data_IF_660878404615
#
_entry.id   IF_660878404615
#
_cell.length_a   1.000
_cell.length_b   1.000
_cell.length_c   1.000
_cell.angle_alpha   90.00
_cell.angle_beta   90.00
_cell.angle_gamma   90.00
#
_symmetry.space_group_name_H-M   'P 1'
#
loop_
_entity.id
_entity.type
_entity.pdbx_description
1 polymer ?
#
# COMPACT_ATOMS: atom_id res chain seq x y z
N UNK A 1 -1.25 20.78 -10.94
CA UNK A 1 -0.99 20.29 -10.38
C UNK A 1 -0.69 19.01 -10.29
N UNK A 2 -0.36 18.97 -10.27
CA UNK A 2 -0.12 18.88 -9.58
C UNK A 2 0.05 17.19 -9.17
N UNK A 3 0.55 16.39 -9.09
CA UNK A 3 0.82 15.14 -9.17
C UNK A 3 -0.14 14.66 -8.00
N UNK A 4 -0.97 15.07 -7.67
CA UNK A 4 -1.85 14.64 -6.66
C UNK A 4 -3.72 14.29 -7.55
N UNK A 5 -3.81 14.73 -8.47
CA UNK A 5 -5.16 14.50 -9.46
C UNK A 5 -5.61 12.79 -9.13
N UNK A 6 -4.52 11.92 -8.82
CA UNK A 6 -4.71 10.91 -8.29
C UNK A 6 -5.32 10.13 -6.88
N UNK A 7 -5.19 11.48 -6.14
CA UNK A 7 -5.50 11.33 -4.44
C UNK A 7 -7.02 12.06 -4.57
N UNK A 8 -7.60 12.53 -5.44
CA UNK A 8 -8.81 13.24 -5.38
C UNK A 8 -9.67 12.35 -5.51
N UNK A 9 -10.93 12.09 -4.60
CA UNK A 9 -11.73 11.25 -4.13
C UNK A 9 -12.98 11.96 -3.89
N UNK A 10 -14.28 12.13 -4.09
CA UNK A 10 -15.21 12.73 -3.58
C UNK A 10 -15.39 12.95 -2.47
N UNK A 11 -15.44 13.87 -1.76
CA UNK A 11 -15.37 14.52 -0.62
C UNK A 11 -15.74 13.49 0.78
N UNK A 12 -17.03 12.33 0.06
CA UNK A 12 -17.86 11.66 0.99
C UNK A 12 -16.58 10.06 1.23
N UNK A 13 -16.71 9.79 -0.45
CA UNK A 13 -15.45 8.96 -0.57
C UNK A 13 -14.16 9.31 0.44
N UNK A 14 -13.77 10.31 0.44
CA UNK A 14 -12.70 10.66 1.17
C UNK A 14 -12.36 10.49 2.62
N UNK A 15 -13.67 11.11 2.85
CA UNK A 15 -13.84 11.22 4.29
C UNK A 15 -14.06 9.90 4.61
N UNK A 16 -15.10 8.89 4.18
CA UNK A 16 -14.98 7.45 4.50
C UNK A 16 -13.71 6.60 4.25
N UNK A 17 -12.80 6.75 3.21
CA UNK A 17 -11.70 6.36 3.44
C UNK A 17 -10.42 6.80 4.56
N UNK A 18 -10.29 7.94 4.81
CA UNK A 18 -10.05 8.64 5.68
C UNK A 18 -10.23 7.14 7.37
N UNK A 19 -11.45 7.38 7.39
CA UNK A 19 -11.79 6.92 8.60
C UNK A 19 -11.42 5.52 8.73
N UNK A 20 -11.73 4.95 7.63
CA UNK A 20 -10.57 3.26 7.27
C UNK A 20 -9.35 3.46 7.71
N UNK A 21 -8.91 4.34 6.78
CA UNK A 21 -6.86 4.24 7.12
C UNK A 21 -7.45 4.38 8.66
N UNK A 22 -7.59 5.33 9.55
CA UNK A 22 -7.35 5.84 10.76
C UNK A 22 -7.66 4.33 11.42
N UNK A 23 -8.40 3.45 11.64
CA UNK A 23 -8.99 2.38 12.17
C UNK A 23 -8.21 1.26 11.63
N UNK A 24 -7.53 1.07 10.18
CA UNK A 24 -6.75 0.02 9.99
C UNK A 24 -5.19 0.51 10.65
N UNK A 25 -4.91 1.45 11.17
CA UNK A 25 -3.29 2.10 11.50
C UNK A 25 -3.61 1.55 12.93
N UNK A 26 -4.84 1.81 13.76
CA UNK A 26 -4.89 1.78 15.07
C UNK A 26 -4.93 -0.06 15.49
N UNK A 27 -5.61 -0.60 14.27
CA UNK A 27 -5.86 -1.93 14.54
C UNK A 27 -5.10 -2.77 13.14
N UNK A 28 -3.68 -2.90 13.70
CA UNK A 28 -2.78 -3.57 12.19
C UNK A 28 -2.84 -5.07 12.75
N UNK A 29 -2.78 -5.32 11.33
CA UNK A 29 -3.12 -7.53 11.48
C UNK A 29 -1.08 -7.81 11.85
N UNK A 30 -0.91 -8.91 12.45
CA UNK A 30 0.06 -9.30 12.94
C UNK A 30 0.95 -9.45 11.70
N UNK A 31 0.56 -9.61 10.39
CA UNK A 31 1.60 -9.66 9.61
C UNK A 31 1.86 -8.08 9.17
N UNK A 32 0.90 -6.64 9.02
CA UNK A 32 0.88 -5.69 9.12
C UNK A 32 1.86 -5.17 9.94
N UNK A 33 2.05 -5.48 11.08
CA UNK A 33 2.94 -4.80 12.51
C UNK A 33 4.27 -5.30 11.85
N UNK A 34 4.74 -6.32 11.38
CA UNK A 34 5.92 -7.52 11.12
C UNK A 34 6.43 -6.84 9.81
N UNK A 35 5.36 -6.49 8.91
CA UNK A 35 6.70 -5.50 7.49
C UNK A 35 6.38 -4.37 8.12
N UNK A 36 5.56 -3.47 8.53
CA UNK A 36 6.09 -2.46 9.22
C UNK A 36 7.23 -1.95 9.84
N UNK A 37 7.45 -3.04 11.00
CA UNK A 37 8.94 -2.98 11.55
C UNK A 37 10.09 -3.09 10.51
N UNK A 38 9.84 -3.45 9.57
CA UNK A 38 10.99 -3.52 8.31
C UNK A 38 11.17 -2.36 7.25
N UNK A 39 10.01 -1.68 7.33
CA UNK A 39 9.69 -0.41 6.38
C UNK A 39 10.13 0.91 6.56
N UNK A 40 9.60 0.92 8.52
CA UNK A 40 9.75 2.26 8.73
C UNK A 40 11.21 2.70 9.20
N UNK A 41 11.37 4.08 9.13
CA UNK A 41 12.38 4.27 9.50
C UNK A 41 13.72 4.07 8.54
N UNK A 42 13.31 4.51 7.26
CA UNK A 42 14.09 4.55 6.04
C UNK A 42 14.96 3.41 6.07
N UNK A 43 14.84 1.87 6.36
CA UNK A 43 15.47 1.16 6.69
C UNK A 43 15.69 0.39 5.36
N UNK A 44 15.05 0.65 4.23
CA UNK A 44 14.89 0.45 2.65
C UNK A 44 15.61 1.13 2.38
N UNK A 45 16.50 2.49 2.55
CA UNK A 45 16.47 3.75 1.98
C UNK A 45 15.87 4.53 1.20
N UNK A 46 14.44 4.58 1.61
CA UNK A 46 13.58 5.21 1.21
C UNK A 46 12.16 5.25 2.01
N UNK A 47 11.44 6.35 2.16
CA UNK A 47 10.40 5.92 2.84
C UNK A 47 9.13 5.45 2.68
N UNK A 48 8.81 4.89 4.08
CA UNK A 48 7.00 4.07 3.45
C UNK A 48 6.11 4.56 4.27
N UNK A 49 4.98 4.67 3.44
CA UNK A 49 3.91 5.25 4.54
C UNK A 49 3.18 3.42 4.68
N UNK A 50 2.16 3.77 5.90
CA UNK A 50 1.05 2.91 5.93
C UNK A 50 -0.31 3.13 5.93
N UNK A 51 -1.19 2.35 4.92
CA UNK A 51 -2.87 2.81 5.00
C UNK A 51 -3.11 4.17 4.41
N UNK A 52 -2.51 3.96 3.22
CA UNK A 52 -2.51 5.61 2.74
C UNK A 52 -3.16 5.88 1.67
N UNK A 53 -4.21 6.76 1.28
CA UNK A 53 -5.09 7.07 0.46
C UNK A 53 -4.79 6.97 -0.57
N UNK A 54 -4.90 6.42 -1.83
CA UNK A 54 -4.65 7.15 -3.31
C UNK A 54 -5.88 6.51 -4.15
N UNK A 55 -6.27 7.65 -4.21
CA UNK A 55 -7.20 7.67 -5.43
C UNK A 55 -8.78 7.40 -4.68
N UNK A 56 -9.55 6.56 -5.17
CA UNK A 56 -10.24 5.83 -3.92
C UNK A 56 -10.04 4.56 -3.51
N UNK A 57 -8.75 4.60 -2.98
CA UNK A 57 -8.19 2.73 -2.50
C UNK A 57 -6.96 3.46 -1.40
N UNK A 58 -7.43 2.19 -0.39
CA UNK A 58 -5.95 2.57 0.67
C UNK A 58 -5.24 1.48 0.58
N UNK A 59 -3.66 1.83 0.47
CA UNK A 59 -2.81 1.11 0.44
C UNK A 59 -2.19 0.69 1.75
N UNK A 60 -2.01 -0.47 1.44
CA UNK A 60 -1.61 -1.10 3.00
C UNK A 60 0.22 -0.54 3.29
N UNK A 61 0.55 -0.49 2.49
CA UNK A 61 1.86 0.35 2.22
C UNK A 61 2.59 1.45 1.10
N UNK A 62 2.74 2.36 0.84
CA UNK A 62 4.15 2.72 -0.38
C UNK A 62 4.47 3.85 -0.24
N UNK A 63 5.80 3.69 -1.20
CA UNK A 63 6.83 4.54 -1.17
C UNK A 63 6.45 5.18 -2.45
N UNK A 64 6.15 6.27 -2.22
CA UNK A 64 5.89 7.30 -2.98
C UNK A 64 6.86 7.96 -3.69
N UNK A 65 7.86 8.12 -3.65
CA UNK A 65 9.14 8.70 -4.51
C UNK A 65 9.52 7.09 -5.25
N UNK A 66 9.14 6.21 -4.82
CA UNK A 66 9.86 4.74 -5.67
C UNK A 66 8.18 4.26 -6.89
N UNK A 67 7.15 4.93 -6.51
CA UNK A 67 5.95 4.41 -7.00
C UNK A 67 5.54 2.88 -6.90
N UNK A 68 5.82 2.25 -5.63
CA UNK A 68 5.67 1.08 -5.30
C UNK A 68 4.68 1.11 -4.25
N UNK A 69 3.50 0.10 -4.30
CA UNK A 69 2.69 -0.35 -3.65
C UNK A 69 2.60 -1.62 -3.02
N UNK A 70 2.84 -1.59 -1.78
CA UNK A 70 2.82 -2.95 -1.21
C UNK A 70 1.38 -3.82 -0.76
N UNK A 71 0.83 -4.70 -1.18
CA UNK A 71 -0.47 -4.96 -0.38
C UNK A 71 -0.10 -6.37 0.09
N UNK A 72 -1.00 -6.84 1.29
CA UNK A 72 -0.77 -7.82 1.64
C UNK A 72 -2.24 -8.40 1.97
N UNK A 73 -2.34 -10.07 1.78
CA UNK A 73 -3.66 -10.50 1.67
C UNK A 73 -4.52 -10.79 3.47
N UNK A 74 -5.33 -10.43 3.60
CA UNK A 74 -5.87 -10.92 4.75
C UNK A 74 -6.91 -9.43 5.22
N UNK A 75 -6.38 -8.27 4.45
CA UNK A 75 -7.51 -6.88 4.86
C UNK A 75 -8.10 -7.00 3.41
N UNK A 76 -9.16 -7.83 2.96
CA UNK A 76 -10.29 -7.23 2.00
C UNK A 76 -11.46 -6.40 2.33
N UNK A 77 -11.82 -6.45 3.76
CA UNK A 77 -13.08 -6.21 4.48
C UNK A 77 -13.27 -5.00 5.01
N UNK A 78 -12.08 -3.87 4.90
CA UNK A 78 -12.03 -2.74 5.19
C UNK A 78 -12.52 -1.74 4.11
N UNK A 79 -12.93 -2.09 3.15
CA UNK A 79 -13.69 -1.30 1.49
C UNK A 79 -14.78 -1.86 1.71
N UNK A 80 -15.66 -0.62 1.29
CA UNK A 80 -17.08 -1.56 0.67
C UNK A 80 -16.14 -2.09 -0.78
N UNK A 81 -16.67 -3.50 -0.94
CA UNK A 81 -16.69 -4.03 -1.96
C UNK A 81 -16.80 -3.16 -3.68
N UNK A 82 -17.81 -2.54 -3.75
CA UNK A 82 -18.21 -1.93 -4.70
C UNK A 82 -17.92 -0.73 -4.81
N UNK A 83 -16.83 -0.22 -4.28
CA UNK A 83 -16.13 0.88 -4.99
C UNK A 83 -15.40 0.32 -5.68
N UNK A 84 -15.01 -0.34 -6.32
CA UNK A 84 -14.15 -0.69 -7.35
C UNK A 84 -13.64 -2.41 -7.12
N UNK A 85 -13.22 -2.88 -8.61
CA UNK A 85 -12.75 -4.11 -8.20
C UNK A 85 -11.57 -4.47 -8.01
N UNK A 86 -10.85 -5.30 -7.78
CA UNK A 86 -9.40 -5.77 -7.38
C UNK A 86 -8.61 -5.08 -8.89
N UNK A 87 -9.03 -5.48 -10.08
CA UNK A 87 -8.71 -5.46 -11.02
C UNK A 87 -8.63 -4.06 -11.76
N UNK A 88 -9.41 -3.64 -11.69
CA UNK A 88 -9.73 -1.80 -12.02
C UNK A 88 -8.39 -1.14 -11.03
N UNK A 89 -8.43 -1.47 -9.99
CA UNK A 89 -7.89 -0.60 -8.99
C UNK A 89 -6.16 -0.97 -9.32
N UNK A 90 -6.02 -2.21 -9.54
CA UNK A 90 -4.61 -2.36 -10.35
C UNK A 90 -4.35 -1.63 -11.28
N UNK A 91 -5.37 -2.00 -12.62
CA UNK A 91 -5.08 -1.52 -13.78
C UNK A 91 -4.70 0.08 -13.25
N UNK A 92 -5.84 1.05 -12.69
CA UNK A 92 -6.42 2.40 -12.08
C UNK A 92 -4.12 3.10 -12.01
N UNK A 93 -4.02 1.79 -11.02
CA UNK A 93 -2.62 2.08 -10.11
C UNK A 93 -1.61 2.20 -11.27
N UNK A 94 -1.36 1.01 -12.09
CA UNK A 94 -0.72 1.06 -13.24
C UNK A 94 -0.51 1.97 -14.06
N UNK A 95 -1.52 2.38 -14.31
CA UNK A 95 -1.61 3.89 -15.31
C UNK A 95 -1.39 5.42 -14.75
N UNK A 96 -1.17 5.20 -13.31
CA UNK A 96 -0.96 6.37 -12.57
C UNK A 96 1.01 6.07 -12.35
N UNK A 97 1.12 4.88 -12.60
CA UNK A 97 2.45 5.03 -12.45
C UNK A 97 2.74 4.12 -11.69
N UNK A 98 2.56 3.39 -10.72
CA UNK A 98 2.58 2.75 -9.40
C UNK A 98 2.90 1.31 -9.83
N UNK A 99 3.94 0.78 -9.46
CA UNK A 99 3.95 -0.77 -9.22
C UNK A 99 3.13 -1.58 -7.81
N UNK A 100 2.74 -2.55 -8.31
CA UNK A 100 1.86 -3.05 -7.28
C UNK A 100 2.47 -4.64 -6.77
N UNK A 101 3.07 -5.12 -5.69
CA UNK A 101 3.43 -6.22 -4.93
C UNK A 101 2.91 -6.72 -4.24
N UNK A 102 2.13 -8.13 -3.71
CA UNK A 102 1.75 -8.56 -2.98
C UNK A 102 2.08 -9.28 -2.13
N UNK A 103 1.90 -9.54 -1.49
CA UNK A 103 2.58 -10.94 -0.59
C UNK A 103 1.49 -11.70 0.32
N UNK A 104 1.69 -12.51 0.66
CA UNK A 104 0.85 -13.23 2.06
C UNK A 104 0.61 -13.21 2.83
N UNK A 105 -0.23 -12.74 3.68
CA UNK A 105 0.57 -12.85 5.42
C UNK A 105 1.36 -14.07 5.37
N UNK A 106 1.20 -15.51 4.75
CA UNK A 106 2.37 -16.22 5.54
C UNK A 106 3.67 -16.02 5.10
N UNK A 107 4.14 -15.21 3.82
CA UNK A 107 5.55 -14.73 3.65
C UNK A 107 6.02 -13.69 4.48
N UNK A 108 5.24 -13.15 4.85
CA UNK A 108 5.37 -11.87 5.77
C UNK A 108 5.96 -12.94 6.87
N UNK A 109 5.04 -13.34 7.93
CA UNK A 109 5.17 -13.97 9.37
C UNK A 109 6.07 -14.75 8.94
N UNK A 110 6.67 -15.77 8.05
CA UNK A 110 7.25 -16.96 7.77
C UNK A 110 8.93 -16.59 7.12
N UNK A 111 9.00 -15.66 6.23
CA UNK A 111 9.68 -15.48 5.54
C UNK A 111 9.90 -13.97 5.14
N UNK A 112 10.21 -13.10 6.34
CA UNK A 112 10.60 -11.67 6.55
C UNK A 112 11.41 -11.25 5.92
N UNK A 113 12.47 -11.84 5.89
CA UNK A 113 13.85 -11.56 5.23
C UNK A 113 13.60 -11.26 3.42
N UNK A 114 13.23 -12.37 3.12
CA UNK A 114 12.90 -12.52 1.43
C UNK A 114 11.68 -11.42 1.29
N UNK A 115 10.76 -11.50 2.01
CA UNK A 115 9.95 -10.30 1.74
C UNK A 115 11.10 -8.78 1.19
N UNK A 116 11.15 -8.36 2.42
CA UNK A 116 12.27 -6.68 2.46
C UNK A 116 13.24 -7.25 1.25
N UNK A 117 14.18 -8.46 1.38
CA UNK A 117 14.87 -8.18 0.02
C UNK A 117 14.19 -8.10 -1.19
N UNK A 118 13.02 -8.93 -1.44
CA UNK A 118 11.93 -8.29 -2.73
C UNK A 118 12.26 -6.93 -3.17
N UNK A 119 11.19 -6.29 -2.49
CA UNK A 119 10.93 -4.90 -1.71
C UNK A 119 12.10 -4.14 -2.27
N UNK A 120 12.91 -4.11 -1.65
CA UNK A 120 14.37 -3.73 -1.66
C UNK A 120 15.03 -3.84 -3.67
N UNK A 121 14.32 -5.04 -3.89
CA UNK A 121 15.19 -5.34 -5.18
C UNK A 121 14.13 -3.87 -6.22
N UNK A 122 13.10 -4.07 -5.86
CA UNK A 122 12.12 -3.32 -6.74
C UNK A 122 12.64 -1.98 -6.25
N UNK A 123 12.77 -1.47 -5.45
CA UNK A 123 13.55 -0.23 -5.46
C UNK A 123 14.42 -0.19 -5.70
N UNK A 124 15.60 -0.34 -5.89
CA UNK A 124 16.15 -0.24 -6.94
C UNK A 124 16.27 -0.41 -8.35
N UNK A 125 15.29 -1.41 -8.72
CA UNK A 125 15.75 -1.57 -9.84
C UNK A 125 14.14 -1.14 -10.72
N UNK A 126 13.69 -0.69 -9.88
CA UNK A 126 12.25 -0.68 -10.91
C UNK A 126 12.01 0.70 -10.64
N UNK A 127 13.09 1.56 -10.20
CA UNK A 127 13.02 3.25 -10.24
C UNK A 127 13.51 3.74 -11.62
N UNK A 128 14.37 2.53 -12.27
CA UNK A 128 15.12 3.09 -13.58
C UNK A 128 13.63 3.07 -14.55
#
# INVERSE_FOLDING_TARGET
MDGYSYCTAAPYIYKLLKEFARENRARPTEAEMVLWRGLRGHQLGVPFRRQHIIGEFIADFVCLPARIIIELDGRYHSLPEQLISDEERTQWLQQHGFKVIRFTNEQVLCDIDNVLLSIKKNIIYGTE
#
